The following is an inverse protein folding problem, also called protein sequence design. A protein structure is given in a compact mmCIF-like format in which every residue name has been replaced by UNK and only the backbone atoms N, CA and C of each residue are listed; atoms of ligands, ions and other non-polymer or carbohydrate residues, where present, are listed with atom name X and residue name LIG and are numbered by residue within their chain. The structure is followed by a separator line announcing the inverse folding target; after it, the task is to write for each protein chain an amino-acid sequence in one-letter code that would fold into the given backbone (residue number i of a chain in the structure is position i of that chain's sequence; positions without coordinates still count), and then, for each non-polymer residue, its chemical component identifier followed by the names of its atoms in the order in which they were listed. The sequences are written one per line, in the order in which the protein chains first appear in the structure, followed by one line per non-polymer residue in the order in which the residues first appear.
data_IF_524700844377
#
_entry.id   IF_524700844377
#
_cell.length_a   1.000
_cell.length_b   1.000
_cell.length_c   1.000
_cell.angle_alpha   90.00
_cell.angle_beta   90.00
_cell.angle_gamma   90.00
#
_symmetry.space_group_name_H-M   'P 1'
#
loop_
_entity.id
_entity.type
_entity.pdbx_description
1 polymer ?
#
# COMPACT_ATOMS: atom_id res chain seq x y z
N UNK A 1 34.07 -18.96 -15.66
CA UNK A 1 32.30 -18.63 -16.65
C UNK A 1 32.11 -17.29 -15.91
N UNK A 2 32.21 -16.41 -16.44
CA UNK A 2 31.58 -15.14 -15.83
C UNK A 2 30.03 -15.02 -16.15
N UNK A 3 29.56 -15.16 -15.36
CA UNK A 3 27.70 -14.82 -15.32
C UNK A 3 27.54 -13.21 -15.87
N UNK A 4 27.31 -12.95 -17.11
CA UNK A 4 26.80 -12.11 -16.95
C UNK A 4 25.23 -11.76 -15.73
N UNK A 5 25.18 -10.78 -15.58
CA UNK A 5 24.51 -10.32 -14.49
C UNK A 5 23.35 -9.97 -15.22
N UNK A 6 21.79 -10.20 -15.75
CA UNK A 6 21.03 -9.21 -16.06
C UNK A 6 20.78 -7.67 -16.08
N UNK A 7 20.72 -6.93 -17.41
CA UNK A 7 20.95 -5.83 -17.44
C UNK A 7 19.66 -5.05 -17.15
N UNK A 8 18.38 -5.36 -16.75
CA UNK A 8 17.48 -5.09 -16.09
C UNK A 8 17.37 -5.50 -14.60
N UNK A 9 17.59 -4.32 -13.84
CA UNK A 9 17.53 -4.12 -12.01
C UNK A 9 16.77 -5.11 -11.47
N UNK A 10 15.49 -5.44 -11.96
CA UNK A 10 14.32 -6.55 -11.60
C UNK A 10 15.32 -8.08 -10.95
N UNK A 11 15.45 -8.71 -10.13
CA UNK A 11 15.42 -9.55 -9.57
C UNK A 11 14.57 -10.87 -9.85
N UNK A 12 14.77 -12.01 -10.19
CA UNK A 12 13.53 -12.88 -10.72
C UNK A 12 12.30 -13.24 -9.84
N UNK A 13 11.42 -12.81 -10.08
CA UNK A 13 10.22 -12.90 -9.33
C UNK A 13 10.10 -14.66 -9.41
N UNK A 14 10.30 -15.14 -8.16
CA UNK A 14 10.01 -16.73 -7.93
C UNK A 14 8.69 -16.47 -7.39
N UNK A 15 7.37 -16.95 -8.29
CA UNK A 15 6.27 -16.67 -7.85
C UNK A 15 5.53 -17.05 -8.78
N UNK A 16 4.40 -17.61 -9.67
CA UNK A 16 3.62 -18.17 -10.31
C UNK A 16 2.78 -16.80 -10.20
N UNK A 17 2.82 -16.29 -11.54
CA UNK A 17 2.15 -15.06 -12.00
C UNK A 17 0.39 -15.16 -11.61
N UNK A 18 -0.07 -14.43 -11.33
CA UNK A 18 -1.45 -14.41 -11.57
C UNK A 18 -2.10 -14.50 -13.09
N UNK A 19 -3.28 -14.97 -13.23
CA UNK A 19 -4.13 -14.76 -14.29
C UNK A 19 -4.29 -13.49 -14.57
N UNK A 20 -4.46 -12.25 -15.61
CA UNK A 20 -4.75 -11.48 -16.38
C UNK A 20 -6.37 -10.37 -15.46
N UNK A 21 -6.83 -11.45 -14.26
CA UNK A 21 -8.33 -11.06 -14.02
C UNK A 21 -8.61 -10.81 -12.78
N UNK A 22 -7.42 -10.69 -11.81
CA UNK A 22 -7.38 -10.92 -10.37
C UNK A 22 -6.47 -9.19 -9.68
N UNK A 23 -7.09 -8.59 -10.24
CA UNK A 23 -6.21 -7.46 -9.31
C UNK A 23 -7.26 -6.91 -8.57
N UNK A 24 -7.39 -6.14 -7.41
CA UNK A 24 -8.42 -5.62 -6.50
C UNK A 24 -8.88 -4.29 -7.50
N UNK A 25 -10.06 -4.33 -7.84
CA UNK A 25 -11.03 -3.23 -8.74
C UNK A 25 -10.00 -1.89 -7.82
N UNK A 26 -9.94 -1.33 -8.89
CA UNK A 26 -9.60 0.62 -8.46
C UNK A 26 -10.62 1.00 -7.46
N UNK A 27 -10.47 1.30 -6.26
CA UNK A 27 -11.69 1.90 -5.41
C UNK A 27 -12.63 2.56 -6.07
N UNK A 28 -13.80 2.18 -6.62
CA UNK A 28 -14.71 2.80 -7.09
C UNK A 28 -14.93 4.72 -6.90
N UNK A 29 -15.11 5.44 -7.85
CA UNK A 29 -15.36 6.79 -7.44
C UNK A 29 -16.48 6.99 -6.05
N UNK A 30 -16.08 7.58 -5.47
CA UNK A 30 -16.74 7.57 -4.25
C UNK A 30 -17.94 8.08 -4.30
N UNK A 31 -19.14 7.68 -4.19
CA UNK A 31 -20.57 8.34 -4.78
C UNK A 31 -21.17 9.59 -4.13
N UNK A 32 -21.73 10.36 -4.44
CA UNK A 32 -22.20 11.78 -3.67
C UNK A 32 -22.15 11.23 -1.82
N UNK A 33 -21.58 11.90 -1.33
CA UNK A 33 -21.37 11.85 0.39
C UNK A 33 -22.46 12.54 1.23
N UNK A 34 -23.25 12.01 1.64
CA UNK A 34 -23.79 13.27 2.37
C UNK A 34 -23.63 13.94 3.95
N UNK A 35 -23.51 15.05 3.34
CA UNK A 35 -22.59 16.10 4.25
C UNK A 35 -23.08 16.26 5.74
N UNK A 36 -24.01 16.01 6.14
CA UNK A 36 -24.54 16.10 7.55
C UNK A 36 -24.10 14.89 7.94
N UNK A 37 -24.90 13.68 7.25
CA UNK A 37 -24.34 12.51 7.77
C UNK A 37 -22.71 12.28 8.01
N UNK A 38 -22.00 12.77 7.48
CA UNK A 38 -20.30 12.80 7.93
C UNK A 38 -19.72 14.17 8.66
N UNK A 39 -20.60 14.96 8.70
CA UNK A 39 -20.59 15.88 9.83
C UNK A 39 -20.43 15.45 11.35
N UNK A 40 -21.76 14.71 11.50
CA UNK A 40 -22.71 13.67 12.79
C UNK A 40 -21.72 13.01 12.94
N UNK A 41 -21.07 12.09 12.35
CA UNK A 41 -20.04 10.82 12.16
C UNK A 41 -18.71 11.74 13.00
N UNK A 42 -18.33 12.75 12.54
CA UNK A 42 -16.84 13.37 12.64
C UNK A 42 -17.21 14.47 14.16
N UNK A 43 -18.18 14.64 14.43
CA UNK A 43 -18.80 14.59 15.91
C UNK A 43 -18.99 13.50 16.93
N UNK A 44 -19.45 12.60 17.12
CA UNK A 44 -19.54 11.56 17.68
C UNK A 44 -17.82 10.49 17.69
N UNK A 45 -17.08 10.48 16.49
CA UNK A 45 -15.73 10.52 16.35
C UNK A 45 -15.10 11.61 17.47
N UNK A 46 -15.27 12.80 17.34
CA UNK A 46 -14.56 13.55 18.06
C UNK A 46 -14.95 13.60 19.85
N UNK A 47 -16.32 13.21 19.88
CA UNK A 47 -16.59 12.43 21.30
C UNK A 47 -15.72 11.77 22.40
N UNK A 48 -15.72 10.42 21.60
CA UNK A 48 -15.20 9.40 21.80
C UNK A 48 -14.07 8.88 21.64
N UNK A 49 -12.87 9.93 20.38
CA UNK A 49 -11.79 9.56 20.33
C UNK A 49 -11.26 11.42 20.73
N UNK A 50 -11.43 11.92 21.57
CA UNK A 50 -10.63 13.33 22.21
C UNK A 50 -8.93 13.76 21.55
N UNK A 51 -9.00 14.83 21.03
CA UNK A 51 -7.89 14.86 20.25
C UNK A 51 -7.07 14.13 19.52
N UNK A 52 -8.22 13.22 18.57
CA UNK A 52 -8.00 12.32 17.75
C UNK A 52 -7.98 12.33 16.11
N UNK A 53 -9.07 13.08 16.62
CA UNK A 53 -9.69 13.67 15.05
C UNK A 53 -9.61 15.01 14.61
N UNK A 54 -9.55 14.88 12.95
CA UNK A 54 -9.21 16.26 12.57
C UNK A 54 -9.96 16.45 11.63
N UNK A 55 -10.48 17.97 10.81
CA UNK A 55 -11.07 17.74 9.74
C UNK A 55 -9.84 18.68 8.71
N UNK A 56 -10.21 18.29 7.21
CA UNK A 56 -9.58 18.95 6.35
C UNK A 56 -8.18 18.90 6.61
N UNK A 57 -7.88 17.27 7.20
CA UNK A 57 -5.96 17.49 7.39
C UNK A 57 -5.47 17.08 5.65
N UNK A 58 -4.63 18.17 5.52
CA UNK A 58 -3.79 17.55 4.05
C UNK A 58 -3.50 15.96 4.24
N UNK A 59 -3.60 14.92 3.16
CA UNK A 59 -2.59 14.02 3.05
C UNK A 59 -1.34 13.65 2.43
N UNK A 60 -0.91 14.53 1.94
CA UNK A 60 0.48 14.41 1.38
C UNK A 60 1.50 14.71 2.47
N UNK A 61 1.46 14.97 3.81
CA UNK A 61 2.15 14.50 4.27
C UNK A 61 2.54 13.38 4.92
N UNK A 62 1.34 12.03 4.59
CA UNK A 62 0.91 10.80 4.95
C UNK A 62 1.37 9.65 3.67
N UNK A 63 1.61 10.47 2.24
CA UNK A 63 2.25 9.88 1.50
C UNK A 63 3.75 9.70 0.94
N UNK A 64 3.80 8.67 0.39
CA UNK A 64 5.50 8.94 -0.18
C UNK A 64 5.73 9.89 -1.07
N UNK A 65 4.34 10.09 -1.51
CA UNK A 65 4.78 10.99 -3.25
C UNK A 65 4.68 12.72 -2.46
N UNK A 66 4.17 12.93 -1.62
CA UNK A 66 3.82 13.98 -1.17
C UNK A 66 2.79 14.89 -1.63
N UNK A 67 1.95 14.30 -2.05
CA UNK A 67 0.81 14.89 -2.99
C UNK A 67 -0.41 14.49 -2.61
N UNK A 68 -1.92 14.73 -2.83
CA UNK A 68 -2.98 14.44 -2.22
C UNK A 68 -3.66 15.60 -1.50
N UNK A 69 -4.96 15.62 -1.75
CA UNK A 69 -5.75 16.80 -0.52
C UNK A 69 -6.22 16.40 0.60
N UNK A 70 -7.10 17.02 0.65
CA UNK A 70 -7.34 16.66 2.38
C UNK A 70 -7.98 15.77 2.68
N UNK A 71 -8.19 15.17 3.81
CA UNK A 71 -9.14 14.21 4.57
C UNK A 71 -10.28 15.22 5.13
N UNK A 72 -11.67 15.01 4.88
CA UNK A 72 -12.35 15.44 4.73
C UNK A 72 -12.86 15.12 6.56
N UNK A 73 -12.27 13.88 7.18
CA UNK A 73 -12.45 13.41 8.40
C UNK A 73 -10.94 13.03 8.71
N UNK A 74 -10.66 12.90 9.64
CA UNK A 74 -9.31 12.35 9.72
C UNK A 74 -9.34 11.95 11.47
N UNK A 75 -9.32 10.34 11.39
CA UNK A 75 -8.93 9.44 13.16
C UNK A 75 -7.90 9.04 13.20
N UNK A 76 -6.76 9.56 13.75
CA UNK A 76 -5.60 8.63 14.56
C UNK A 76 -6.20 8.01 15.35
N UNK A 77 -6.06 6.48 15.48
CA UNK A 77 -6.59 5.54 16.21
C UNK A 77 -5.43 5.01 17.06
N UNK A 78 -5.32 5.44 18.85
CA UNK A 78 -4.21 5.00 19.11
C UNK A 78 -4.70 3.65 19.67
N UNK A 79 -5.97 3.48 19.88
CA UNK A 79 -6.60 2.07 20.84
C UNK A 79 -7.53 1.55 20.00
N UNK A 80 -7.84 -0.19 20.57
CA UNK A 80 -8.85 -0.77 19.73
C UNK A 80 -10.04 -0.23 20.04
N UNK A 81 -10.02 0.56 21.27
CA UNK A 81 -11.20 1.12 21.46
C UNK A 81 -11.75 2.68 20.17
N UNK A 82 -10.41 3.47 20.26
CA UNK A 82 -11.15 4.16 19.10
C UNK A 82 -11.52 2.86 17.22
N UNK A 83 -10.94 1.83 17.19
CA UNK A 83 -11.95 1.35 16.00
C UNK A 83 -12.81 1.02 16.68
N UNK A 84 -13.06 0.40 17.77
CA UNK A 84 -14.14 -0.25 18.70
C UNK A 84 -15.48 1.59 17.55
N UNK A 85 -14.76 2.42 18.27
CA UNK A 85 -15.85 3.81 18.49
C UNK A 85 -16.27 4.07 16.84
N UNK A 86 -15.09 3.96 16.12
CA UNK A 86 -15.19 3.76 14.69
C UNK A 86 -15.85 3.21 14.02
N UNK A 87 -16.06 1.55 14.56
CA UNK A 87 -16.91 0.61 13.58
C UNK A 87 -18.57 0.83 13.95
N UNK A 88 -18.92 1.23 14.72
CA UNK A 88 -20.00 2.38 15.62
C UNK A 88 -20.79 2.93 14.81
N UNK A 89 -19.62 3.91 14.09
CA UNK A 89 -19.98 5.37 13.35
C UNK A 89 -20.28 4.53 12.20
N UNK A 90 -19.36 4.15 11.42
CA UNK A 90 -19.30 3.17 10.19
C UNK A 90 -20.72 2.40 10.06
N UNK A 91 -20.97 1.85 11.11
CA UNK A 91 -22.48 1.22 11.42
C UNK A 91 -23.76 1.67 10.78
N UNK A 92 -23.49 2.91 11.50
CA UNK A 92 -24.88 3.79 12.01
C UNK A 92 -25.10 4.87 10.96
N UNK A 93 -23.66 5.40 10.27
CA UNK A 93 -23.66 6.44 9.26
C UNK A 93 -22.90 6.06 8.40
N UNK A 94 -23.19 5.14 6.99
CA UNK A 94 -22.37 4.68 6.03
C UNK A 94 -21.66 5.89 5.10
N UNK A 95 -20.65 6.29 5.75
CA UNK A 95 -19.72 6.96 5.12
C UNK A 95 -18.08 6.81 4.39
N UNK A 96 -17.75 6.94 3.29
CA UNK A 96 -16.26 6.22 2.51
C UNK A 96 -15.57 6.14 3.71
N UNK A 97 -14.75 5.58 3.78
CA UNK A 97 -13.51 5.09 4.81
C UNK A 97 -12.14 4.54 3.75
N UNK A 98 -11.54 5.25 4.01
CA UNK A 98 -10.20 4.78 3.66
C UNK A 98 -9.11 4.49 4.81
N UNK A 99 -8.37 3.83 4.60
CA UNK A 99 -7.29 3.21 5.79
C UNK A 99 -5.78 3.56 5.29
N UNK A 100 -5.40 4.58 5.87
CA UNK A 100 -3.84 4.90 5.28
C UNK A 100 -2.81 4.18 6.61
N UNK A 101 -1.91 3.80 5.80
CA UNK A 101 -0.29 3.52 6.40
C UNK A 101 0.46 4.54 6.60
N UNK A 102 1.77 4.62 5.61
CA UNK A 102 2.40 5.22 5.33
C UNK A 102 2.30 5.86 3.81
N UNK A 103 0.99 5.48 2.89
CA UNK A 103 0.64 5.78 1.63
C UNK A 103 1.78 6.03 0.59
N UNK A 104 2.59 4.79 0.91
CA UNK A 104 3.53 4.57 0.05
C UNK A 104 3.11 3.66 -1.21
N UNK A 105 1.90 3.19 -1.62
CA UNK A 105 1.49 2.37 -3.03
C UNK A 105 0.26 3.19 -2.97
N UNK A 106 0.07 4.40 -2.86
CA UNK A 106 -1.20 5.53 -3.17
C UNK A 106 -0.61 6.87 -3.88
N UNK A 107 -1.67 7.28 -4.69
CA UNK A 107 -2.08 8.37 -5.52
C UNK A 107 -3.20 8.83 -4.73
N UNK A 108 -3.10 9.88 -3.73
CA UNK A 108 -4.11 10.11 -3.83
C UNK A 108 -4.81 11.84 -4.56
N UNK A 109 -6.16 11.57 -4.78
CA UNK A 109 -6.29 13.11 -5.57
C UNK A 109 -5.80 14.11 -5.23
N UNK A 110 -5.90 15.49 -6.00
CA UNK A 110 -5.54 16.54 -5.41
C UNK A 110 -7.01 17.48 -4.41
N UNK A 111 -8.47 16.64 -4.83
CA UNK A 111 -9.31 17.02 -3.67
C UNK A 111 -9.27 16.14 -3.00
N UNK A 112 -8.45 14.96 -2.49
CA UNK A 112 -8.55 14.60 -0.85
C UNK A 112 -9.50 13.54 -1.36
N UNK A 113 -9.71 13.05 0.28
CA UNK A 113 -10.96 12.19 0.51
C UNK A 113 -11.95 12.36 0.78
N UNK A 114 -13.11 12.21 0.28
CA UNK A 114 -14.49 12.93 1.54
C UNK A 114 -15.09 12.32 2.06
N UNK A 115 -14.11 11.77 3.03
CA UNK A 115 -15.25 10.73 4.14
C UNK A 115 -14.23 10.51 4.94
N UNK A 116 -14.11 9.57 6.01
CA UNK A 116 -13.46 9.28 7.00
C UNK A 116 -12.11 8.55 6.68
N UNK A 117 -10.56 8.96 6.71
CA UNK A 117 -9.71 8.58 6.93
C UNK A 117 -8.57 7.84 8.32
N UNK A 118 -8.69 6.69 8.38
CA UNK A 118 -8.02 5.94 9.11
C UNK A 118 -6.81 5.92 9.30
N UNK A 119 -6.14 6.32 10.30
CA UNK A 119 -4.61 6.34 10.65
C UNK A 119 -4.17 5.59 11.95
N UNK A 120 -3.53 4.33 11.66
CA UNK A 120 -2.76 3.97 13.41
C UNK A 120 -1.64 5.10 13.95
N UNK A 121 -2.00 5.09 15.08
CA UNK A 121 -1.10 6.05 15.61
C UNK A 121 0.32 5.41 16.26
N UNK A 122 0.86 6.00 17.25
CA UNK A 122 2.40 5.58 17.78
C UNK A 122 2.16 4.20 18.49
N UNK A 123 0.81 3.87 19.38
CA UNK A 123 0.44 2.65 19.98
C UNK A 123 0.57 1.87 19.52
N UNK A 124 0.20 2.02 18.35
CA UNK A 124 0.27 0.38 17.47
C UNK A 124 1.85 0.33 16.64
N UNK A 125 3.18 1.05 16.97
CA UNK A 125 4.21 0.94 16.72
C UNK A 125 5.10 0.10 17.70
N UNK A 126 4.87 -0.88 18.37
CA UNK A 126 5.64 -1.98 19.17
C UNK A 126 6.42 -2.90 18.05
N UNK A 127 7.45 -3.14 18.78
CA UNK A 127 8.13 -4.48 18.51
C UNK A 127 8.87 -5.43 19.42
N UNK A 128 8.39 -6.48 19.07
CA UNK A 128 8.85 -7.41 20.38
C UNK A 128 9.40 -8.90 19.65
N UNK A 129 10.23 -9.05 20.32
CA UNK A 129 10.94 -10.46 20.15
C UNK A 129 10.80 -11.70 21.18
N UNK A 130 10.47 -12.93 21.28
CA UNK A 130 10.46 -14.04 21.63
C UNK A 130 10.81 -15.36 21.46
N UNK A 131 11.77 -15.82 21.63
CA UNK A 131 12.95 -16.93 20.54
C UNK A 131 13.06 -16.32 19.58
N UNK A 132 12.70 -16.96 18.61
CA UNK A 132 12.75 -16.68 16.71
C UNK A 132 11.11 -15.90 16.25
N UNK A 133 10.47 -15.88 17.08
CA UNK A 133 9.54 -15.26 16.65
C UNK A 133 9.39 -13.77 17.00
N UNK A 134 8.91 -12.68 15.71
CA UNK A 134 8.86 -11.18 15.66
C UNK A 134 7.63 -10.96 16.21
N UNK A 135 6.70 -10.36 16.68
CA UNK A 135 5.95 -9.29 16.85
C UNK A 135 5.89 -7.96 16.60
N UNK A 136 4.67 -7.48 15.64
CA UNK A 136 5.33 -6.26 15.37
C UNK A 136 3.61 -5.72 14.97
N UNK A 137 3.65 -4.27 15.49
CA UNK A 137 2.04 -3.51 15.92
C UNK A 137 1.89 -3.11 14.00
N UNK A 138 0.75 -2.93 13.54
CA UNK A 138 0.37 -2.55 12.21
C UNK A 138 0.72 -1.12 11.58
N UNK A 139 0.78 -0.33 12.75
CA UNK A 139 1.90 1.01 11.96
C UNK A 139 3.18 1.19 12.06
N UNK A 140 3.79 -0.10 12.57
CA UNK A 140 4.95 -0.25 12.58
C UNK A 140 5.96 -0.03 11.30
N UNK A 141 6.47 0.72 10.86
CA UNK A 141 7.39 0.56 9.54
C UNK A 141 8.15 -0.45 9.34
N UNK A 142 8.24 -1.63 8.28
CA UNK A 142 8.96 -2.32 7.71
C UNK A 142 9.92 -2.42 7.85
N UNK A 143 11.30 -1.45 7.49
CA UNK A 143 12.32 -0.88 7.70
C UNK A 143 13.09 -1.14 9.25
N UNK A 144 11.88 -0.83 10.18
CA UNK A 144 12.28 -0.75 11.66
C UNK A 144 12.25 -2.45 11.97
N UNK A 145 11.18 -2.77 11.65
CA UNK A 145 11.21 -4.82 11.56
C UNK A 145 12.31 -5.50 11.01
N UNK A 146 13.27 -5.00 9.99
CA UNK A 146 13.80 -5.54 9.89
C UNK A 146 15.40 -5.27 10.80
N UNK A 147 15.36 -4.19 10.84
CA UNK A 147 16.37 -3.49 12.19
C UNK A 147 16.23 -4.02 13.37
N UNK A 148 15.14 -4.62 13.94
CA UNK A 148 14.68 -5.39 14.83
C UNK A 148 15.63 -7.08 15.04
N UNK A 149 15.10 -7.08 14.13
CA UNK A 149 15.34 -8.47 13.49
C UNK A 149 16.85 -9.01 13.59
N UNK A 150 17.75 -7.66 12.84
CA UNK A 150 19.16 -8.04 13.04
C UNK A 150 19.77 -7.92 14.24
N UNK A 151 19.16 -7.07 15.28
CA UNK A 151 19.59 -6.63 16.35
C UNK A 151 19.48 -8.14 17.44
N UNK A 152 18.31 -8.54 17.03
CA UNK A 152 18.12 -9.80 17.55
C UNK A 152 18.61 -11.11 17.12
N UNK A 153 19.71 -11.22 16.33
CA UNK A 153 20.77 -12.20 15.45
C UNK A 153 19.14 -13.16 15.14
N UNK A 154 18.25 -12.56 14.35
CA UNK A 154 17.28 -12.86 13.49
C UNK A 154 17.07 -12.94 12.13
N UNK A 155 17.13 -13.88 11.24
CA UNK A 155 17.49 -13.31 9.67
C UNK A 155 16.31 -13.99 9.00
N UNK A 156 15.73 -13.58 7.24
CA UNK A 156 14.65 -14.05 7.22
C UNK A 156 13.68 -12.86 7.01
N UNK A 157 14.12 -11.71 7.00
CA UNK A 157 13.00 -10.34 6.53
C UNK A 157 13.89 -9.59 6.90
N UNK A 158 14.66 -9.73 6.38
CA UNK A 158 15.90 -8.64 5.74
C UNK A 158 15.25 -7.67 4.68
N UNK A 159 14.52 -7.67 3.62
CA UNK A 159 14.25 -7.73 2.74
C UNK A 159 12.94 -6.75 2.69
N UNK A 160 12.28 -6.47 3.95
CA UNK A 160 12.01 -5.62 4.53
C UNK A 160 11.93 -3.89 4.82
N UNK A 161 13.58 -4.15 4.89
CA UNK A 161 13.64 -2.96 4.89
C UNK A 161 14.16 -1.74 3.08
N UNK A 162 13.27 -2.53 2.10
CA UNK A 162 13.36 -2.04 1.05
C UNK A 162 11.84 -1.96 0.83
N UNK A 163 11.29 -1.71 2.01
CA UNK A 163 9.43 -1.31 1.71
C UNK A 163 9.20 -0.13 2.55
N UNK A 164 8.87 0.79 2.29
CA UNK A 164 8.78 1.99 2.32
C UNK A 164 7.37 1.77 3.28
N UNK A 165 6.86 0.80 3.48
CA UNK A 165 5.33 0.92 4.45
C UNK A 165 5.26 0.57 5.38
N UNK A 166 3.80 0.15 6.15
CA UNK A 166 4.18 -0.27 7.26
C UNK A 166 3.97 -1.91 7.24
N UNK A 167 3.58 -2.53 8.52
CA UNK A 167 3.54 -3.82 8.98
C UNK A 167 1.72 -4.27 8.19
N UNK A 168 0.92 -3.51 8.97
CA UNK A 168 -0.60 -3.53 8.57
C UNK A 168 -0.47 -2.99 6.92
N UNK A 169 -0.06 -2.24 6.27
CA UNK A 169 0.14 -2.22 4.74
C UNK A 169 0.91 -3.13 4.12
N UNK A 170 1.99 -3.83 4.77
CA UNK A 170 2.32 -4.82 4.34
C UNK A 170 1.64 -6.21 4.29
N UNK A 171 1.27 -6.56 5.01
CA UNK A 171 0.41 -7.79 5.60
C UNK A 171 -0.59 -7.87 4.23
N UNK A 172 -1.36 -6.53 4.26
CA UNK A 172 -2.89 -6.57 3.31
C UNK A 172 -2.25 -6.61 1.77
N UNK A 173 -1.16 -6.02 1.16
CA UNK A 173 -0.32 -6.03 -0.02
C UNK A 173 0.21 -7.10 -0.01
N UNK A 174 0.37 -7.95 0.55
CA UNK A 174 1.39 -9.25 0.96
C UNK A 174 2.80 -8.47 -0.04
N UNK A 175 3.25 -7.50 0.88
CA UNK A 175 4.47 -6.73 0.17
C UNK A 175 5.81 -7.60 0.54
N UNK A 176 6.75 -7.58 -0.73
CA UNK A 176 7.58 -8.34 -1.05
C UNK A 176 8.67 -7.31 -1.72
N UNK A 177 9.80 -7.92 -1.63
CA UNK A 177 11.23 -6.93 -1.84
C UNK A 177 12.06 -8.60 -2.28
N UNK A 178 12.65 -8.46 -3.40
CA UNK A 178 14.46 -8.95 -3.58
C UNK A 178 13.72 -10.86 -3.02
N UNK A 179 12.82 -11.12 -4.21
CA UNK A 179 12.67 -12.60 -4.18
C UNK A 179 11.41 -12.89 -2.52
N UNK A 180 11.55 -12.27 -1.85
CA UNK A 180 10.70 -12.82 -0.71
C UNK A 180 8.98 -11.65 -0.31
N UNK A 181 8.51 -12.46 0.07
CA UNK A 181 6.82 -11.74 0.90
C UNK A 181 6.80 -12.07 2.12
N UNK A 182 6.10 -11.08 2.62
CA UNK A 182 5.73 -11.08 4.15
C UNK A 182 4.88 -12.32 4.32
N UNK A 183 4.09 -12.88 3.55
CA UNK A 183 3.21 -14.40 3.65
C UNK A 183 4.74 -15.81 3.62
N UNK A 184 5.51 -15.28 3.49
CA UNK A 184 6.71 -16.20 3.48
C UNK A 184 7.29 -16.57 5.54
N UNK A 185 6.89 -15.89 6.21
CA UNK A 185 7.58 -15.46 7.48
C UNK A 185 6.28 -15.50 8.03
N UNK A 186 5.05 -14.92 7.95
CA UNK A 186 3.87 -14.30 8.34
C UNK A 186 3.55 -15.89 9.37
N UNK A 187 3.27 -15.49 10.79
CA UNK A 187 2.44 -16.94 11.56
C UNK A 187 1.10 -16.96 11.87
N UNK A 188 0.75 -15.30 12.09
CA UNK A 188 -0.45 -14.83 12.24
C UNK A 188 -0.55 -13.20 12.09
N UNK A 189 -1.97 -12.67 11.82
CA UNK A 189 -1.99 -11.19 12.18
C UNK A 189 -3.34 -10.98 12.70
N UNK A 190 -3.48 -9.94 13.68
CA UNK A 190 -4.71 -9.83 14.27
C UNK A 190 -5.23 -8.69 13.27
N UNK A 191 -6.35 -8.95 12.67
CA UNK A 191 -7.16 -7.94 11.82
C UNK A 191 -8.49 -7.87 13.00
N UNK A 192 -8.42 -6.16 12.87
CA UNK A 192 -9.67 -5.57 13.18
C UNK A 192 -10.71 -5.43 12.08
N UNK A 193 -11.93 -5.50 12.41
CA UNK A 193 -13.32 -5.86 11.60
C UNK A 193 -13.86 -4.49 11.63
N UNK A 194 -14.11 -3.36 11.32
CA UNK A 194 -14.57 -1.87 10.98
C UNK A 194 -15.79 -2.46 10.49
N UNK A 195 -16.05 -2.94 9.32
CA UNK A 195 -17.43 -2.56 8.82
C UNK A 195 -17.68 -4.21 8.20
N UNK A 196 -18.73 -4.90 8.32
CA UNK A 196 -19.41 -6.67 7.72
C UNK A 196 -18.49 -6.65 6.11
N UNK A 197 -18.61 -7.36 5.84
CA UNK A 197 -18.41 -7.88 4.35
C UNK A 197 -19.40 -7.76 3.34
N UNK A 198 -19.58 -6.55 2.67
CA UNK A 198 -20.91 -6.38 2.04
C UNK A 198 -21.13 -6.88 0.66
N UNK A 199 -20.12 -8.00 0.43
CA UNK A 199 -20.40 -9.13 -0.33
C UNK A 199 -20.67 -10.37 -0.06
N UNK A 200 -21.15 -10.60 1.05
CA UNK A 200 -21.44 -12.12 1.36
C UNK A 200 -21.03 -13.25 0.58
N UNK A 201 -20.02 -12.82 -0.18
CA UNK A 201 -20.32 -13.63 -1.25
C UNK A 201 -18.55 -13.83 -2.27
N UNK A 202 -17.51 -13.82 -1.09
CA UNK A 202 -16.26 -13.86 -1.46
C UNK A 202 -15.99 -15.63 -1.81
N UNK A 203 -15.23 -15.70 -2.74
CA UNK A 203 -15.19 -17.05 -3.19
C UNK A 203 -14.14 -17.81 -2.25
N UNK A 204 -14.25 -17.81 -1.68
CA UNK A 204 -12.65 -18.30 -0.43
C UNK A 204 -13.03 -18.40 0.43
N UNK A 205 -13.82 -19.81 1.09
CA UNK A 205 -14.32 -20.73 1.72
C UNK A 205 -14.29 -20.01 3.41
N UNK A 206 -14.02 -18.73 3.94
CA UNK A 206 -14.72 -18.16 5.09
C UNK A 206 -16.16 -18.48 5.63
N UNK A 207 -16.21 -19.98 6.66
CA UNK A 207 -17.49 -19.59 6.85
C UNK A 207 -18.22 -18.79 7.77
N UNK A 208 -19.09 -17.59 7.80
CA UNK A 208 -19.10 -16.85 8.76
C UNK A 208 -18.53 -15.48 8.44
N UNK A 209 -19.46 -13.99 7.78
CA UNK A 209 -18.91 -12.88 8.16
C UNK A 209 -18.14 -12.25 9.59
N UNK A 210 -16.81 -11.99 9.57
CA UNK A 210 -15.91 -11.60 10.44
C UNK A 210 -16.89 -10.96 11.90
N UNK A 211 -16.65 -10.91 13.00
CA UNK A 211 -17.64 -10.33 13.72
C UNK A 211 -17.33 -8.65 13.91
N UNK A 212 -18.02 -7.48 13.48
CA UNK A 212 -17.81 -5.77 13.53
C UNK A 212 -17.36 -5.29 14.55
N UNK A 213 -16.50 -4.64 14.72
CA UNK A 213 -16.09 -3.89 15.97
C UNK A 213 -14.93 -4.57 16.72
N UNK A 214 -14.69 -5.94 15.73
CA UNK A 214 -13.84 -6.79 16.74
C UNK A 214 -12.59 -7.23 15.73
N UNK A 215 -11.70 -7.97 16.87
CA UNK A 215 -10.43 -8.05 16.68
C UNK A 215 -10.25 -9.80 16.50
N UNK A 216 -9.38 -10.17 15.31
CA UNK A 216 -9.95 -11.73 14.63
C UNK A 216 -7.86 -12.20 14.70
N UNK A 217 -7.94 -12.97 14.77
CA UNK A 217 -6.49 -13.58 14.78
C UNK A 217 -6.50 -14.37 13.80
N UNK A 218 -5.47 -14.26 12.65
CA UNK A 218 -5.88 -14.77 11.24
C UNK A 218 -4.64 -15.34 10.95
N UNK A 219 -4.49 -16.87 10.60
CA UNK A 219 -3.46 -17.30 9.69
C UNK A 219 -2.99 -16.84 8.41
N UNK A 220 -1.94 -17.29 7.74
CA UNK A 220 -1.51 -16.88 6.41
C UNK A 220 -2.37 -17.48 5.50
N UNK A 221 -3.03 -18.90 5.46
CA UNK A 221 -3.94 -19.62 4.94
C UNK A 221 -5.74 -18.78 4.64
N UNK A 222 -5.65 -18.42 5.91
CA UNK A 222 -6.94 -17.78 6.26
C UNK A 222 -7.26 -16.11 5.60
N UNK A 223 -5.93 -15.45 5.23
CA UNK A 223 -5.41 -14.06 4.55
C UNK A 223 -5.70 -14.44 3.09
N UNK A 224 -5.88 -15.33 2.17
CA UNK A 224 -5.57 -15.43 1.02
C UNK A 224 -4.66 -14.74 -0.13
N UNK A 225 -3.22 -14.88 0.55
CA UNK A 225 -2.71 -14.23 -0.08
C UNK A 225 -1.90 -14.62 -1.92
N UNK A 226 -1.71 -13.56 -2.42
CA UNK A 226 -1.39 -13.72 -3.77
C UNK A 226 -0.58 -12.46 -3.88
N UNK A 227 0.14 -12.39 -5.09
CA UNK A 227 0.87 -11.78 -5.88
C UNK A 227 0.23 -10.63 -5.45
N UNK A 228 1.31 -9.51 -4.88
CA UNK A 228 0.98 -8.08 -4.14
C UNK A 228 -0.72 -7.92 -3.69
N UNK A 229 -1.78 -9.22 -2.91
CA UNK A 229 -2.48 -8.99 -2.08
C UNK A 229 -2.98 -9.95 -1.88
N UNK A 230 -3.83 -9.60 -0.51
CA UNK A 230 -4.64 -10.30 0.33
C UNK A 230 -6.05 -10.71 -0.01
N UNK A 231 -6.34 -11.47 0.43
CA UNK A 231 -8.56 -11.28 0.97
C UNK A 231 -8.86 -10.65 1.70
N UNK A 232 -8.36 -9.61 2.64
CA UNK A 232 -8.65 -8.67 3.76
C UNK A 232 -9.90 -7.89 3.11
N UNK A 233 -11.25 -7.63 3.46
CA UNK A 233 -12.19 -6.80 3.06
C UNK A 233 -11.78 -5.10 3.36
N UNK A 234 -12.16 -4.51 2.54
CA UNK A 234 -12.00 -2.70 2.49
C UNK A 234 -11.87 -2.65 3.91
N UNK A 235 -12.78 -2.70 4.84
CA UNK A 235 -12.83 -2.66 6.51
C UNK A 235 -11.66 -3.15 7.11
N UNK A 236 -11.03 -4.15 6.68
CA UNK A 236 -10.16 -5.04 7.51
C UNK A 236 -8.73 -4.14 8.29
N UNK A 237 -8.61 -3.95 9.16
CA UNK A 237 -7.88 -3.31 10.07
C UNK A 237 -6.24 -4.31 10.45
N UNK A 238 -5.36 -4.47 9.59
CA UNK A 238 -4.07 -5.23 10.82
C UNK A 238 -3.42 -4.45 11.79
N UNK A 239 -3.94 -5.02 13.06
CA UNK A 239 -3.17 -3.77 14.26
C UNK A 239 -2.30 -4.94 14.51
N UNK A 240 -1.74 -6.02 14.57
CA UNK A 240 -0.27 -6.75 14.45
C UNK A 240 -0.15 -7.60 13.83
N UNK A 241 0.93 -8.22 13.43
CA UNK A 241 1.59 -9.44 12.81
C UNK A 241 2.76 -10.39 13.83
N UNK A 242 2.67 -11.58 13.45
CA UNK A 242 3.70 -12.16 14.21
C UNK A 242 4.40 -12.69 12.86
N UNK A 243 5.73 -12.82 12.98
CA UNK A 243 6.57 -13.56 12.11
C UNK A 243 7.50 -14.55 12.43
N UNK A 244 7.42 -15.49 11.61
CA UNK A 244 8.77 -16.63 12.34
C UNK A 244 9.89 -16.79 11.44
N UNK A 245 11.05 -16.26 12.33
CA UNK A 245 12.44 -16.14 11.74
C UNK A 245 13.65 -17.47 11.74
N UNK A 246 14.94 -16.95 11.09
CA UNK A 246 15.49 -18.14 11.88
C UNK A 246 16.88 -17.27 12.48
N UNK A 247 17.71 -18.12 13.42
CA UNK A 247 18.77 -17.49 13.90
C UNK A 247 19.84 -17.15 12.33
N UNK A 248 20.94 -16.40 12.86
CA UNK A 248 21.57 -15.69 12.06
C UNK A 248 22.29 -14.61 12.50
N UNK A 249 23.58 -14.40 12.45
CA UNK A 249 24.71 -13.76 13.31
C UNK A 249 24.32 -12.52 13.10
N UNK A 250 23.74 -11.52 14.04
CA UNK A 250 23.41 -9.86 13.83
C UNK A 250 24.63 -9.23 12.34
N UNK A 251 25.69 -9.49 12.40
CA UNK A 251 26.82 -9.40 11.07
C UNK A 251 26.16 -9.59 9.79
N UNK A 252 25.53 -10.57 9.38
CA UNK A 252 24.88 -11.37 8.73
C UNK A 252 23.75 -10.93 8.32
N UNK A 253 22.81 -10.88 8.94
CA UNK A 253 21.39 -9.91 8.87
C UNK A 253 21.37 -8.22 8.30
N UNK A 254 22.82 -7.38 9.22
CA UNK A 254 23.06 -6.03 8.73
C UNK A 254 23.49 -6.01 7.47
N UNK A 255 24.19 -7.00 7.15
CA UNK A 255 25.01 -6.95 5.62
C UNK A 255 23.73 -7.12 4.23
N UNK A 256 22.93 -8.60 4.52
CA UNK A 256 22.04 -8.37 3.58
C UNK A 256 21.23 -7.06 3.82
N UNK A 257 20.70 -6.57 4.88
CA UNK A 257 19.85 -5.19 4.89
C UNK A 257 20.59 -3.99 4.44
N UNK A 258 21.96 -3.79 4.74
CA UNK A 258 22.19 -2.86 4.01
C UNK A 258 23.03 -3.07 2.11
N UNK A 259 22.66 -4.17 1.67
CA UNK A 259 22.48 -4.91 0.41
C UNK A 259 21.86 -4.19 -0.34
N UNK A 260 20.21 -4.58 0.18
CA UNK A 260 18.80 -4.49 0.08
C UNK A 260 18.85 -2.79 -0.27
N UNK A 261 19.70 -1.93 1.07
CA UNK A 261 19.37 -0.75 0.50
C UNK A 261 20.23 0.17 -0.39
N UNK A 262 21.77 -0.07 -0.73
CA UNK A 262 22.28 -0.42 -1.65
C UNK A 262 21.91 -0.53 -2.82
N UNK A 263 21.23 -1.96 -3.09
CA UNK A 263 20.54 -1.54 -4.86
C UNK A 263 19.39 -1.16 -4.48
N UNK A 264 18.51 -0.43 -3.56
CA UNK A 264 17.63 0.34 -3.88
C UNK A 264 18.41 1.76 -4.24
N UNK A 265 18.91 2.08 -3.60
CA UNK A 265 19.83 3.50 -3.71
C UNK A 265 20.45 3.27 -5.18
N UNK A 266 21.11 2.10 -5.64
CA UNK A 266 21.55 2.54 -7.03
C UNK A 266 20.42 2.33 -7.98
N UNK A 267 19.26 1.61 -7.85
CA UNK A 267 18.35 1.52 -8.92
C UNK A 267 16.81 1.97 -9.19
N UNK A 268 16.82 2.46 -7.97
CA UNK A 268 15.35 3.21 -7.69
C UNK A 268 15.40 4.69 -7.38
N UNK A 269 14.56 5.70 -7.12
CA UNK A 269 14.23 7.19 -7.21
C UNK A 269 14.06 7.29 -5.82
N UNK A 270 15.13 6.56 -5.01
CA UNK A 270 14.84 6.81 -3.49
C UNK A 270 14.82 8.39 -2.76
N UNK A 271 15.67 9.20 -3.08
CA UNK A 271 15.65 10.47 -2.77
C UNK A 271 14.71 11.58 -3.17
N UNK A 272 13.70 11.29 -4.04
CA UNK A 272 12.44 11.48 -4.84
C UNK A 272 11.50 11.36 -4.39
N UNK A 273 10.25 12.34 -3.81
CA UNK A 273 8.74 11.93 -4.03
C UNK A 273 8.37 10.71 -5.02
N UNK A 274 7.56 9.77 -4.44
CA UNK A 274 7.12 8.53 -5.32
C UNK A 274 6.50 7.43 -5.21
N UNK A 275 5.60 6.88 -5.46
CA UNK A 275 4.76 5.53 -4.42
C UNK A 275 5.64 4.27 -5.11
N UNK A 276 6.88 3.80 -5.46
CA UNK A 276 7.48 2.64 -5.61
C UNK A 276 7.07 2.45 -7.13
N UNK A 277 6.72 1.21 -7.42
CA UNK A 277 6.14 1.12 -8.37
C UNK A 277 4.88 1.11 -8.93
N UNK A 278 4.88 2.06 -10.36
CA UNK A 278 3.33 2.33 -10.70
C UNK A 278 2.47 1.24 -11.24
N UNK A 279 3.24 0.51 -11.78
CA UNK A 279 2.25 -0.69 -12.70
C UNK A 279 3.40 -2.47 -12.05
N UNK A 280 1.76 -2.87 -12.10
CA UNK A 280 2.56 -4.43 -11.95
C UNK A 280 2.77 -4.59 -12.87
N UNK A 281 3.73 -5.82 -13.40
CA UNK A 281 4.20 -6.61 -14.23
C UNK A 281 3.39 -7.33 -15.01
N UNK A 282 3.29 -7.29 -16.16
CA UNK A 282 2.56 -7.93 -17.04
C UNK A 282 3.21 -9.27 -17.42
N UNK A 283 2.61 -10.39 -17.79
CA UNK A 283 3.04 -11.85 -18.10
C UNK A 283 3.88 -11.82 -19.16
N UNK A 284 4.43 -10.72 -20.11
CA UNK A 284 5.10 -11.07 -21.38
C UNK A 284 6.39 -10.32 -20.70
N UNK A 285 6.51 -9.01 -20.04
CA UNK A 285 8.13 -8.68 -19.52
C UNK A 285 7.32 -7.95 -18.07
N UNK A 286 8.89 -7.33 -17.40
CA UNK A 286 8.45 -6.11 -16.32
C UNK A 286 8.16 -4.69 -17.12
N UNK A 287 7.42 -4.36 -15.95
CA UNK A 287 6.87 -3.06 -16.33
C UNK A 287 7.41 -2.29 -16.56
N UNK A 288 8.62 -2.25 -16.29
CA UNK A 288 9.65 -1.19 -16.27
C UNK A 288 10.32 -1.14 -18.03
N UNK A 289 10.65 -2.46 -18.11
CA UNK A 289 11.18 -2.48 -19.51
C UNK A 289 10.15 -1.91 -20.64
N UNK A 290 8.63 -2.54 -20.24
CA UNK A 290 7.97 -1.96 -21.63
C UNK A 290 7.66 -0.26 -21.31
N UNK A 291 7.51 0.34 -20.28
CA UNK A 291 7.83 1.99 -20.17
C UNK A 291 8.75 2.58 -20.84
N UNK A 292 10.07 1.36 -19.98
CA UNK A 292 11.15 2.17 -21.43
C UNK A 292 11.64 2.03 -22.80
N UNK A 293 10.66 0.31 -23.13
CA UNK A 293 10.81 0.61 -24.75
C UNK A 293 10.05 1.19 -25.48
N UNK A 294 8.80 2.11 -24.32
CA UNK A 294 8.31 3.26 -25.01
C UNK A 294 9.09 4.71 -25.07
N UNK A 295 9.88 4.62 -24.61
CA UNK A 295 10.84 5.59 -24.95
C UNK A 295 10.81 6.81 -23.31
N UNK A 296 9.72 6.31 -22.56
CA UNK A 296 9.13 7.47 -21.55
C UNK A 296 10.32 7.82 -20.70
N UNK A 297 11.32 7.65 -20.14
CA UNK A 297 12.03 8.12 -19.13
C UNK A 297 12.61 9.66 -19.26
N UNK A 298 12.21 10.02 -18.14
CA UNK A 298 12.46 11.56 -18.76
C UNK A 298 10.97 12.85 -18.98
N UNK A 299 10.63 11.57 -19.48
CA UNK A 299 8.62 11.93 -20.01
C UNK A 299 8.17 13.07 -18.64
N UNK A 300 7.74 14.20 -19.15
CA UNK A 300 6.82 15.01 -17.56
C UNK A 300 5.79 15.05 -18.05
N UNK A 301 4.86 15.67 -16.99
CA UNK A 301 3.69 16.32 -17.21
C UNK A 301 3.40 17.49 -15.88
N UNK A 302 3.77 18.60 -15.75
CA UNK A 302 3.44 19.00 -15.31
C UNK A 302 4.83 19.67 -14.05
N UNK A 303 4.54 19.19 -12.72
CA UNK A 303 5.65 18.78 -12.12
C UNK A 303 5.73 17.04 -12.22
N UNK A 304 5.32 16.28 -12.60
CA UNK A 304 5.78 14.95 -12.35
C UNK A 304 6.59 14.44 -13.08
N UNK A 305 7.32 13.74 -13.29
CA UNK A 305 8.16 12.94 -14.43
C UNK A 305 8.59 11.47 -14.38
N UNK A 306 8.51 11.15 -15.45
CA UNK A 306 8.89 9.22 -15.16
C UNK A 306 10.37 9.29 -14.66
N UNK A 307 11.11 8.45 -13.74
CA UNK A 307 12.39 8.54 -13.65
C UNK A 307 13.48 7.96 -14.45
N UNK A 308 14.18 8.52 -14.49
CA UNK A 308 15.52 8.24 -15.63
C UNK A 308 16.03 7.56 -15.13
N UNK A 309 15.92 6.85 -13.77
CA UNK A 309 16.78 5.88 -13.13
C UNK A 309 16.01 4.91 -13.63
N UNK A 310 14.75 4.11 -13.11
CA UNK A 310 13.92 3.50 -13.33
C UNK A 310 12.41 3.75 -13.50
N UNK A 311 12.46 3.34 -14.93
CA UNK A 311 10.94 3.93 -15.81
C UNK A 311 9.98 3.60 -15.37
N UNK A 312 9.42 2.36 -14.16
CA UNK A 312 8.67 2.22 -13.31
C UNK A 312 8.18 2.97 -12.39
N UNK A 313 8.74 4.08 -11.93
CA UNK A 313 8.58 5.12 -11.19
C UNK A 313 8.45 6.26 -11.79
N UNK A 314 7.24 7.33 -11.27
CA UNK A 314 7.13 8.86 -11.50
C UNK A 314 7.77 9.41 -10.31
N UNK A 315 8.32 10.40 -10.29
CA UNK A 315 8.50 10.93 -9.27
C UNK A 315 7.89 12.60 -9.25
N UNK A 316 7.66 13.18 -8.07
CA UNK A 316 7.47 14.20 -8.51
C UNK A 316 8.05 15.38 -7.23
N UNK A 317 8.04 16.56 -8.30
CA UNK A 317 9.32 18.14 -7.79
C UNK A 317 7.86 19.01 -7.02
N UNK A 318 8.60 19.90 -6.69
CA UNK A 318 7.70 21.05 -5.78
C UNK A 318 6.79 21.34 -7.06
N UNK A 319 5.54 21.32 -6.27
CA UNK A 319 4.09 22.41 -7.28
C UNK A 319 3.84 21.33 -7.87
N UNK A 320 4.29 20.09 -7.80
CA UNK A 320 3.54 18.48 -8.56
C UNK A 320 1.88 18.52 -7.91
N UNK A 321 1.04 17.91 -9.23
CA UNK A 321 -0.25 17.68 -8.56
C UNK A 321 -0.63 16.43 -8.95
N UNK A 322 -1.44 15.61 -8.28
CA UNK A 322 -1.79 14.07 -8.48
C UNK A 322 -2.44 13.85 -9.98
N UNK A 323 -2.90 15.08 -10.14
CA UNK A 323 -3.19 15.11 -11.56
C UNK A 323 -2.03 15.00 -13.08
N UNK A 324 -1.14 15.77 -12.66
CA UNK A 324 0.13 15.52 -13.09
C UNK A 324 0.39 13.96 -13.17
N UNK A 325 0.27 13.50 -12.33
CA UNK A 325 1.24 11.57 -12.26
C UNK A 325 -0.15 11.01 -13.53
N UNK A 326 -1.27 11.35 -12.92
CA UNK A 326 -2.06 10.48 -13.47
C UNK A 326 -2.36 10.32 -14.65
N UNK A 327 -1.57 11.62 -15.48
CA UNK A 327 -1.36 12.23 -17.05
C UNK A 327 -0.40 11.20 -17.58
N UNK A 328 0.55 10.88 -16.80
CA UNK A 328 1.90 10.22 -17.26
C UNK A 328 1.42 8.62 -17.30
N UNK A 329 0.40 8.02 -16.04
CA UNK A 329 0.10 7.10 -15.83
C UNK A 329 -1.29 6.41 -17.11
N UNK A 330 -1.68 7.41 -17.04
CA UNK A 330 -2.30 6.84 -18.32
C UNK A 330 -1.79 7.23 -20.32
N UNK A 331 -1.10 7.74 -20.32
CA UNK A 331 -0.20 7.64 -21.22
C UNK A 331 0.46 6.94 -21.28
N UNK A 332 1.09 6.43 -20.35
CA UNK A 332 1.90 5.00 -20.20
C UNK A 332 1.02 3.98 -20.95
N UNK A 333 -0.31 3.60 -19.88
CA UNK A 333 -1.35 2.34 -20.31
C UNK A 333 -1.56 2.79 -21.71
N UNK A 334 -1.86 3.97 -22.48
CA UNK A 334 -2.07 4.24 -23.55
C UNK A 334 -1.63 4.03 -24.67
N UNK A 335 -0.07 3.96 -24.64
CA UNK A 335 1.03 3.73 -24.87
C UNK A 335 1.07 2.45 -25.70
N UNK A 336 1.32 1.65 -24.28
CA UNK A 336 1.44 0.10 -24.10
C UNK A 336 0.27 -0.35 -24.87
N UNK A 337 -0.62 -0.17 -24.80
CA UNK A 337 -1.90 -0.98 -25.30
C UNK A 337 -1.62 -0.42 -27.00
N UNK A 338 -1.18 0.19 -27.46
CA UNK A 338 -0.90 1.01 -28.86
C UNK A 338 -0.32 0.77 -29.88
N UNK A 339 1.01 0.57 -29.09
CA UNK A 339 2.39 0.72 -29.52
C UNK A 339 2.97 -1.05 -29.44
N UNK A 340 2.41 -1.61 -28.50
CA UNK A 340 3.23 -2.87 -27.91
C UNK A 340 2.18 -4.06 -27.83
N UNK A 341 0.52 -3.34 -27.81
CA UNK A 341 -0.35 -4.57 -27.62
C UNK A 341 -0.46 -4.95 -26.05
N UNK A 342 0.42 -4.14 -25.36
CA UNK A 342 0.47 -5.02 -23.83
C UNK A 342 -0.56 -4.11 -22.78
N UNK A 343 -0.98 -4.52 -22.36
CA UNK A 343 -1.83 -3.83 -21.74
C UNK A 343 -1.04 -3.85 -19.83
N UNK A 344 -0.93 -2.21 -19.88
CA UNK A 344 -0.09 -2.06 -18.11
C UNK A 344 -1.59 -1.75 -17.39
N UNK A 345 -1.35 -2.52 -16.13
CA UNK A 345 -2.18 -2.09 -14.68
C UNK A 345 -1.26 -1.40 -13.60
N UNK A 346 -1.95 -0.50 -13.01
CA UNK A 346 -1.78 0.14 -11.89
C UNK A 346 -1.66 -0.72 -10.52
N UNK A 347 -0.10 -0.85 -10.02
CA UNK A 347 -0.10 -1.07 -8.67
C UNK A 347 -0.33 -0.34 -7.76
N UNK A 348 0.03 0.96 -8.18
CA UNK A 348 -0.58 2.32 -7.36
C UNK A 348 -1.72 2.33 -6.90
N UNK A 349 -2.47 2.59 -6.00
CA UNK A 349 -3.72 2.82 -5.61
C UNK A 349 -4.16 4.08 -5.89
N UNK A 350 -5.21 4.43 -7.16
CA UNK A 350 -5.69 5.49 -6.86
C UNK A 350 -6.92 5.72 -6.00
N UNK A 351 -6.28 7.13 -5.42
CA UNK A 351 -7.20 7.16 -4.20
C UNK A 351 -8.12 8.81 -4.31
N UNK A 352 -10.04 8.69 -4.10
CA UNK A 352 -10.42 9.79 -4.66
C UNK A 352 -10.84 10.20 -5.94
N UNK A 353 -11.31 11.26 -6.01
CA UNK A 353 -11.96 11.80 -7.35
C UNK A 353 -10.48 12.07 -8.34
N UNK A 354 -10.69 11.53 -9.67
CA UNK A 354 -9.85 12.01 -10.27
C UNK A 354 -10.37 12.26 -11.71
N UNK A 355 -11.94 12.45 -11.70
CA UNK A 355 -12.74 12.81 -12.65
C UNK A 355 -12.82 11.91 -13.40
N UNK A 356 -13.91 12.41 -14.72
CA UNK A 356 -14.89 10.81 -15.33
C UNK A 356 -13.86 9.65 -16.01
N UNK A 357 -12.07 10.86 -16.49
CA UNK A 357 -11.79 9.78 -16.78
C UNK A 357 -10.76 9.19 -15.91
N UNK A 358 -11.33 7.65 -15.27
CA UNK A 358 -10.96 6.95 -14.48
C UNK A 358 -9.63 6.42 -15.98
N UNK A 359 -8.81 5.40 -15.11
CA UNK A 359 -7.84 4.87 -15.62
C UNK A 359 -9.07 3.53 -16.63
N UNK A 360 -8.89 3.80 -17.59
CA UNK A 360 -9.64 2.97 -18.69
C UNK A 360 -11.40 3.57 -19.48
N UNK A 361 -11.13 4.60 -19.41
CA UNK A 361 -12.40 5.45 -19.97
C UNK A 361 -11.90 6.34 -21.19
N UNK A 362 -12.68 5.87 -22.17
CA UNK A 362 -12.25 6.57 -23.80
C UNK A 362 -12.43 7.83 -23.59
N UNK A 363 -11.80 8.03 -24.70
CA UNK A 363 -12.09 9.57 -25.75
C UNK A 363 -12.34 10.88 -24.83
N UNK A 364 -10.96 11.76 -25.50
CA UNK A 364 -11.34 13.66 -25.07
C UNK A 364 -10.12 13.52 -24.43
N UNK A 365 -8.71 13.70 -25.76
CA UNK A 365 -7.34 14.24 -25.23
C UNK A 365 -7.84 16.19 -25.92
N UNK A 366 -7.67 17.60 -25.56
CA UNK A 366 -7.94 18.46 -26.09
C UNK A 366 -6.93 18.00 -27.14
#
# INVERSE_FOLDING_TARGET
MTGELPVTGELPVTGERPPAGDWPPIPAPVGPVDAGGLEAAADVLAARCPGRVSRDLSLAPLTTFRLGGPAAVFLRAESLDDLAALAVVLRDAPVPLLIVGRGSNMLVADGGWPGIVLHLGQRFRRVEVEGIELEAGGATPLPGVAARSAKASLGGIAFAVAIPGTVGGGVRMNAGAHGSELADRLVWADVFHLTGDPAGGGSGGVKGSPPVGRSVRMKPDELGFGYRRSALPAGAVVTAARFALTPAPEATVRAEIDEARRWRRDNQPVNQPNCGSVFANPPEMAAGRVVELLGMKGEASGGARVSEVHANFIVAADGATAADVLVLIRRAMRRARDELGITLRTEVQLVGDFGPAGPGGGEGDP
#
